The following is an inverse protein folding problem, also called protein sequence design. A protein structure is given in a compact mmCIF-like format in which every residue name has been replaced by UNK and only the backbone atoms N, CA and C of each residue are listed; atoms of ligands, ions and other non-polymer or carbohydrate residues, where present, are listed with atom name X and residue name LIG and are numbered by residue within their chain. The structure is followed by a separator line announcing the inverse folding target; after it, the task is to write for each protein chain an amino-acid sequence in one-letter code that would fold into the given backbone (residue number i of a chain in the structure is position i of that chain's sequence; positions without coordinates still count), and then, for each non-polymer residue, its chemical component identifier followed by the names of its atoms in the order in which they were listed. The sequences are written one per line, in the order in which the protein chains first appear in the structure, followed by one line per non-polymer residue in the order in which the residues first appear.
data_IF_575957828542
#
_entry.id   IF_575957828542
#
_cell.length_a   1.000
_cell.length_b   1.000
_cell.length_c   1.000
_cell.angle_alpha   90.00
_cell.angle_beta   90.00
_cell.angle_gamma   90.00
#
_symmetry.space_group_name_H-M   'P 1'
#
loop_
_entity.id
_entity.type
_entity.pdbx_description
1 polymer ?
2 non-polymer ?
3 water ?
#
# COMPACT_ATOMS: atom_id res chain seq x y z
N UNK A 4 4.19 -1.83 -14.49
CA UNK A 4 4.50 -3.10 -15.10
C UNK A 4 4.30 -4.24 -14.12
N UNK A 5 3.85 -3.91 -12.91
CA UNK A 5 3.43 -4.93 -11.96
C UNK A 5 2.34 -5.78 -12.60
N UNK A 6 2.39 -7.09 -12.35
CA UNK A 6 1.50 -8.00 -13.04
C UNK A 6 1.17 -9.20 -12.17
N UNK A 7 0.06 -9.85 -12.51
CA UNK A 7 -0.40 -11.04 -11.80
C UNK A 7 0.54 -12.20 -12.12
N UNK A 8 1.25 -12.68 -11.10
CA UNK A 8 2.11 -13.86 -11.23
C UNK A 8 1.30 -15.11 -10.88
N UNK A 9 0.44 -15.50 -11.82
CA UNK A 9 -0.58 -16.49 -11.51
C UNK A 9 0.04 -17.84 -11.14
N UNK A 10 1.02 -18.30 -11.92
CA UNK A 10 1.56 -19.64 -11.70
C UNK A 10 2.24 -19.75 -10.34
N UNK A 11 2.77 -18.64 -9.81
CA UNK A 11 3.27 -18.65 -8.45
C UNK A 11 2.16 -18.77 -7.44
N UNK A 12 0.92 -18.47 -7.83
CA UNK A 12 -0.21 -18.42 -6.92
C UNK A 12 -1.31 -19.44 -7.25
N UNK A 13 -1.16 -20.20 -8.34
CA UNK A 13 -2.27 -21.02 -8.80
C UNK A 13 -2.70 -22.05 -7.78
N UNK A 14 -1.77 -22.49 -6.92
CA UNK A 14 -2.05 -23.51 -5.92
C UNK A 14 -2.48 -22.94 -4.57
N UNK A 15 -2.78 -21.64 -4.52
CA UNK A 15 -3.24 -21.00 -3.29
C UNK A 15 -4.74 -21.21 -3.11
N UNK A 16 -5.19 -20.98 -1.87
CA UNK A 16 -6.61 -21.03 -1.53
C UNK A 16 -7.11 -19.58 -1.56
N UNK A 17 -7.72 -19.20 -2.67
CA UNK A 17 -8.19 -17.84 -2.84
C UNK A 17 -7.14 -16.97 -3.52
N UNK A 18 -7.60 -15.81 -4.00
CA UNK A 18 -6.77 -14.91 -4.78
C UNK A 18 -7.23 -13.49 -4.54
N UNK A 19 -6.33 -12.63 -4.10
CA UNK A 19 -6.58 -11.21 -3.95
C UNK A 19 -5.76 -10.45 -4.99
N UNK A 20 -6.44 -9.65 -5.81
CA UNK A 20 -5.80 -8.83 -6.83
C UNK A 20 -6.19 -7.38 -6.56
N UNK A 21 -5.19 -6.52 -6.46
CA UNK A 21 -5.39 -5.10 -6.21
C UNK A 21 -4.46 -4.32 -7.12
N UNK A 22 -4.69 -3.01 -7.20
CA UNK A 22 -3.79 -2.10 -7.91
C UNK A 22 -3.60 -0.84 -7.07
N UNK A 23 -2.42 -0.22 -7.22
CA UNK A 23 -2.04 0.95 -6.43
C UNK A 23 -2.04 2.21 -7.27
N UNK A 24 -2.46 3.33 -6.70
CA UNK A 24 -2.42 4.60 -7.44
C UNK A 24 -0.99 4.97 -7.81
N UNK A 25 -0.84 5.56 -8.99
CA UNK A 25 0.44 6.10 -9.43
C UNK A 25 0.91 7.17 -8.46
N UNK A 26 2.20 7.52 -8.56
CA UNK A 26 2.72 8.61 -7.74
C UNK A 26 1.86 9.86 -7.88
N UNK A 27 1.64 10.27 -9.13
CA UNK A 27 0.81 11.44 -9.40
C UNK A 27 -0.58 11.30 -8.80
N UNK A 28 -1.19 10.11 -8.95
CA UNK A 28 -2.54 9.92 -8.43
C UNK A 28 -2.58 9.94 -6.91
N UNK A 29 -1.53 9.44 -6.26
CA UNK A 29 -1.43 9.61 -4.81
C UNK A 29 -1.47 11.09 -4.45
N UNK A 30 -0.68 11.91 -5.15
CA UNK A 30 -0.69 13.33 -4.82
C UNK A 30 -2.06 13.94 -5.11
N UNK A 31 -2.70 13.52 -6.20
CA UNK A 31 -4.03 14.04 -6.55
C UNK A 31 -5.04 13.72 -5.45
N UNK A 32 -5.01 12.49 -4.95
CA UNK A 32 -5.93 12.08 -3.89
C UNK A 32 -5.66 12.88 -2.62
N UNK A 33 -4.39 13.05 -2.27
CA UNK A 33 -4.06 13.83 -1.08
C UNK A 33 -4.59 15.25 -1.19
N UNK A 34 -4.39 15.89 -2.34
CA UNK A 34 -4.88 17.25 -2.52
C UNK A 34 -6.41 17.29 -2.55
N UNK A 35 -7.05 16.23 -3.03
CA UNK A 35 -8.51 16.19 -3.03
C UNK A 35 -9.06 16.21 -1.60
N UNK A 36 -8.43 15.46 -0.70
CA UNK A 36 -8.92 15.32 0.66
C UNK A 36 -8.13 16.19 1.64
N UNK A 37 -7.50 17.26 1.15
CA UNK A 37 -6.69 18.10 2.02
C UNK A 37 -7.48 18.62 3.20
N UNK A 38 -8.73 19.01 2.98
CA UNK A 38 -9.57 19.63 4.00
C UNK A 38 -10.41 18.62 4.79
N UNK A 39 -10.08 17.34 4.70
CA UNK A 39 -10.89 16.32 5.37
C UNK A 39 -10.78 16.47 6.89
N UNK A 40 -11.91 16.48 7.62
CA UNK A 40 -11.87 16.66 9.07
C UNK A 40 -11.67 15.39 9.87
N UNK A 41 -11.84 14.22 9.25
CA UNK A 41 -11.64 12.95 9.91
C UNK A 41 -10.40 12.26 9.37
N UNK A 42 -9.84 11.36 10.16
CA UNK A 42 -8.63 10.66 9.77
C UNK A 42 -8.93 9.65 8.68
N UNK A 43 -7.94 9.42 7.82
CA UNK A 43 -8.10 8.58 6.65
C UNK A 43 -6.99 7.55 6.60
N UNK A 44 -7.21 6.50 5.82
CA UNK A 44 -6.11 5.61 5.49
C UNK A 44 -4.96 6.43 4.94
N UNK A 45 -3.73 6.07 5.32
CA UNK A 45 -2.59 6.80 4.80
C UNK A 45 -2.31 6.39 3.34
N UNK A 46 -1.40 7.13 2.70
CA UNK A 46 -1.17 6.95 1.28
C UNK A 46 -0.59 5.58 0.94
N UNK A 47 0.11 4.94 1.88
CA UNK A 47 0.56 3.58 1.60
C UNK A 47 -0.58 2.59 1.63
N UNK A 48 -1.70 2.91 2.29
CA UNK A 48 -2.81 1.97 2.41
C UNK A 48 -3.81 2.08 1.26
N UNK A 49 -3.88 3.21 0.58
CA UNK A 49 -4.79 3.37 -0.54
C UNK A 49 -4.51 2.32 -1.60
N UNK A 50 -5.48 1.44 -1.81
CA UNK A 50 -5.40 0.41 -2.84
C UNK A 50 -6.79 0.20 -3.40
N UNK A 51 -6.87 -0.31 -4.63
CA UNK A 51 -8.14 -0.60 -5.27
C UNK A 51 -8.23 -2.10 -5.50
N UNK A 52 -9.15 -2.76 -4.82
CA UNK A 52 -9.38 -4.18 -5.04
C UNK A 52 -9.90 -4.40 -6.45
N UNK A 53 -9.26 -5.33 -7.17
CA UNK A 53 -9.73 -5.72 -8.48
C UNK A 53 -10.36 -7.10 -8.48
N UNK A 54 -9.90 -8.00 -7.61
CA UNK A 54 -10.51 -9.32 -7.47
C UNK A 54 -10.38 -9.76 -6.02
N UNK A 55 -11.51 -10.10 -5.41
CA UNK A 55 -11.54 -10.71 -4.09
C UNK A 55 -12.15 -12.08 -4.30
N UNK A 56 -11.30 -13.12 -4.32
CA UNK A 56 -11.73 -14.45 -4.73
C UNK A 56 -11.47 -15.43 -3.58
N UNK A 57 -12.54 -16.01 -3.05
CA UNK A 57 -12.43 -16.99 -1.98
C UNK A 57 -12.45 -18.43 -2.48
N UNK A 58 -12.40 -18.63 -3.80
CA UNK A 58 -12.32 -19.99 -4.34
C UNK A 58 -11.08 -20.68 -3.80
N UNK A 59 -11.26 -21.91 -3.32
CA UNK A 59 -10.15 -22.66 -2.76
C UNK A 59 -9.40 -23.47 -3.82
N UNK A 60 -10.07 -23.85 -4.90
CA UNK A 60 -9.44 -24.53 -6.03
C UNK A 60 -9.41 -23.54 -7.19
N UNK A 61 -8.26 -22.88 -7.35
CA UNK A 61 -8.09 -21.95 -8.46
C UNK A 61 -7.81 -22.73 -9.74
N UNK A 62 -8.21 -22.18 -10.90
CA UNK A 62 -7.89 -22.86 -12.16
C UNK A 62 -6.38 -23.02 -12.30
N UNK A 63 -5.97 -24.08 -13.00
CA UNK A 63 -4.54 -24.35 -13.13
C UNK A 63 -3.85 -23.29 -13.97
N UNK A 64 -4.48 -22.89 -15.06
CA UNK A 64 -3.99 -21.81 -15.91
C UNK A 64 -5.12 -20.81 -16.15
N UNK A 65 -4.73 -19.61 -16.57
CA UNK A 65 -5.66 -18.60 -17.07
C UNK A 65 -4.95 -17.77 -18.13
N UNK A 66 -5.73 -16.98 -18.86
CA UNK A 66 -5.25 -15.92 -19.74
C UNK A 66 -5.10 -14.68 -18.88
N UNK A 67 -3.88 -14.36 -18.49
CA UNK A 67 -3.64 -13.29 -17.51
C UNK A 67 -3.82 -11.92 -18.18
N UNK A 68 -4.51 -10.98 -17.54
CA UNK A 68 -4.90 -9.75 -18.24
C UNK A 68 -3.73 -8.91 -18.75
N UNK A 69 -2.86 -8.45 -17.85
CA UNK A 69 -1.75 -7.57 -18.21
C UNK A 69 -2.26 -6.38 -19.04
N UNK A 70 -3.06 -5.50 -18.46
CA UNK A 70 -3.41 -4.27 -19.17
C UNK A 70 -2.20 -3.35 -19.25
N UNK A 71 -2.24 -2.46 -20.23
CA UNK A 71 -1.09 -1.57 -20.45
C UNK A 71 -1.19 -0.28 -19.68
N UNK A 72 -2.40 0.16 -19.33
CA UNK A 72 -2.66 1.30 -18.47
C UNK A 72 -3.97 1.03 -17.76
N UNK A 73 -4.02 1.45 -16.49
CA UNK A 73 -5.19 1.30 -15.64
C UNK A 73 -5.64 2.68 -15.18
N UNK A 74 -6.81 3.10 -15.65
CA UNK A 74 -7.34 4.42 -15.38
C UNK A 74 -8.70 4.29 -14.73
N UNK A 75 -9.08 5.30 -13.96
CA UNK A 75 -10.40 5.34 -13.36
C UNK A 75 -10.75 6.80 -13.15
N UNK A 76 -12.02 7.12 -13.13
CA UNK A 76 -12.45 8.46 -12.78
C UNK A 76 -12.98 8.45 -11.35
N UNK A 77 -12.46 9.35 -10.53
CA UNK A 77 -12.97 9.53 -9.17
C UNK A 77 -14.37 10.12 -9.24
N UNK A 78 -15.38 9.27 -9.07
CA UNK A 78 -16.76 9.71 -9.27
C UNK A 78 -17.24 10.56 -8.09
N UNK A 79 -17.13 10.03 -6.88
CA UNK A 79 -17.72 10.68 -5.71
C UNK A 79 -17.21 9.96 -4.47
N UNK A 80 -17.37 10.61 -3.32
CA UNK A 80 -17.23 9.98 -2.03
C UNK A 80 -18.61 9.62 -1.50
N UNK A 81 -18.71 8.45 -0.88
CA UNK A 81 -19.96 8.03 -0.27
C UNK A 81 -19.64 7.26 1.00
N UNK A 82 -20.69 6.94 1.75
CA UNK A 82 -20.55 6.33 3.06
C UNK A 82 -21.17 4.93 3.00
N UNK A 83 -20.35 3.93 3.26
CA UNK A 83 -20.76 2.53 3.36
C UNK A 83 -20.77 2.13 4.84
N UNK A 84 -21.24 0.93 5.10
CA UNK A 84 -21.22 0.34 6.44
C UNK A 84 -20.51 -1.00 6.38
N UNK A 85 -19.75 -1.31 7.43
CA UNK A 85 -19.03 -2.57 7.51
C UNK A 85 -19.88 -3.59 8.26
N UNK A 86 -19.27 -4.75 8.54
CA UNK A 86 -19.98 -5.83 9.20
C UNK A 86 -20.75 -5.33 10.42
N UNK A 87 -20.04 -4.64 11.32
CA UNK A 87 -20.62 -4.14 12.56
C UNK A 87 -21.45 -2.88 12.36
N UNK A 88 -21.81 -2.54 11.13
CA UNK A 88 -22.59 -1.35 10.88
C UNK A 88 -21.86 -0.04 11.08
N UNK A 89 -20.54 -0.06 11.14
CA UNK A 89 -19.76 1.16 11.28
C UNK A 89 -19.66 1.88 9.94
N UNK A 90 -19.65 3.20 9.99
CA UNK A 90 -19.58 4.00 8.76
C UNK A 90 -18.20 3.90 8.14
N UNK A 91 -18.17 3.85 6.80
CA UNK A 91 -16.94 3.81 6.04
C UNK A 91 -17.03 4.85 4.94
N UNK A 92 -15.98 5.63 4.76
CA UNK A 92 -15.90 6.58 3.66
C UNK A 92 -15.07 5.99 2.54
N UNK A 93 -15.70 5.81 1.37
CA UNK A 93 -15.09 5.19 0.20
C UNK A 93 -15.18 6.16 -0.97
N UNK A 94 -14.22 6.05 -1.88
CA UNK A 94 -14.21 6.81 -3.12
C UNK A 94 -14.70 5.89 -4.24
N UNK A 95 -15.90 6.16 -4.76
CA UNK A 95 -16.39 5.40 -5.89
C UNK A 95 -15.60 5.73 -7.15
N UNK A 96 -15.30 4.69 -7.94
CA UNK A 96 -14.52 4.85 -9.15
C UNK A 96 -15.34 4.38 -10.34
N UNK A 97 -15.38 5.20 -11.39
CA UNK A 97 -15.90 4.79 -12.69
C UNK A 97 -14.71 4.31 -13.51
N UNK A 98 -14.57 2.99 -13.64
CA UNK A 98 -13.42 2.44 -14.34
C UNK A 98 -13.88 1.35 -15.30
N UNK A 99 -13.91 1.59 -16.61
CA UNK A 99 -14.02 0.46 -17.54
C UNK A 99 -12.80 -0.44 -17.52
N UNK A 100 -11.61 0.12 -17.31
CA UNK A 100 -10.39 -0.68 -17.25
C UNK A 100 -10.48 -1.74 -16.16
N UNK A 101 -10.77 -1.32 -14.93
CA UNK A 101 -10.78 -2.27 -13.81
C UNK A 101 -11.95 -3.23 -13.90
N UNK A 102 -13.11 -2.75 -14.36
CA UNK A 102 -14.21 -3.67 -14.64
C UNK A 102 -13.79 -4.75 -15.62
N UNK A 103 -13.07 -4.35 -16.67
CA UNK A 103 -12.64 -5.32 -17.69
C UNK A 103 -11.68 -6.34 -17.10
N UNK A 104 -10.74 -5.88 -16.27
CA UNK A 104 -9.81 -6.83 -15.63
C UNK A 104 -10.58 -7.80 -14.75
N UNK A 105 -11.51 -7.27 -13.94
CA UNK A 105 -12.30 -8.12 -13.05
C UNK A 105 -13.11 -9.15 -13.84
N UNK A 106 -13.72 -8.70 -14.94
CA UNK A 106 -14.50 -9.61 -15.79
C UNK A 106 -13.60 -10.67 -16.40
N UNK A 107 -12.40 -10.26 -16.84
CA UNK A 107 -11.46 -11.22 -17.42
C UNK A 107 -11.08 -12.29 -16.42
N UNK A 108 -10.95 -11.91 -15.15
CA UNK A 108 -10.61 -12.90 -14.13
C UNK A 108 -11.81 -13.79 -13.80
N UNK A 109 -12.98 -13.18 -13.58
CA UNK A 109 -14.16 -13.93 -13.16
C UNK A 109 -14.59 -14.90 -14.26
N UNK A 110 -14.60 -14.44 -15.51
CA UNK A 110 -15.05 -15.28 -16.62
C UNK A 110 -14.19 -16.52 -16.82
N UNK A 111 -12.99 -16.55 -16.23
CA UNK A 111 -12.10 -17.69 -16.34
C UNK A 111 -12.10 -18.55 -15.10
N UNK A 112 -13.17 -18.49 -14.30
CA UNK A 112 -13.29 -19.34 -13.13
C UNK A 112 -12.74 -18.77 -11.85
N UNK A 113 -12.50 -17.47 -11.78
CA UNK A 113 -12.12 -16.82 -10.53
C UNK A 113 -13.30 -15.98 -10.05
N UNK A 114 -14.17 -16.52 -9.19
CA UNK A 114 -15.32 -15.75 -8.73
C UNK A 114 -14.94 -14.62 -7.78
N UNK A 115 -15.56 -13.46 -8.01
CA UNK A 115 -15.39 -12.31 -7.14
C UNK A 115 -16.35 -12.43 -5.96
N UNK A 116 -15.93 -11.92 -4.80
CA UNK A 116 -16.62 -12.09 -3.55
C UNK A 116 -17.89 -11.29 -3.36
N UNK A 117 -18.31 -10.53 -4.36
CA UNK A 117 -19.53 -9.73 -4.27
C UNK A 117 -20.29 -9.87 -5.57
N UNK A 118 -21.63 -9.85 -5.52
CA UNK A 118 -22.41 -10.12 -6.75
C UNK A 118 -22.08 -9.19 -7.90
N UNK A 119 -21.67 -7.95 -7.62
CA UNK A 119 -21.21 -7.03 -8.66
C UNK A 119 -19.89 -6.43 -8.24
N UNK A 120 -19.04 -6.17 -9.22
CA UNK A 120 -17.76 -5.52 -8.97
C UNK A 120 -17.96 -4.02 -8.90
N UNK A 121 -17.67 -3.44 -7.72
CA UNK A 121 -17.80 -2.01 -7.47
C UNK A 121 -16.40 -1.46 -7.22
N UNK A 122 -15.75 -0.97 -8.27
CA UNK A 122 -14.43 -0.38 -8.11
C UNK A 122 -14.50 0.81 -7.15
N UNK A 123 -13.70 0.77 -6.10
CA UNK A 123 -13.69 1.85 -5.13
C UNK A 123 -12.35 1.89 -4.42
N UNK A 124 -12.09 3.02 -3.76
CA UNK A 124 -10.91 3.22 -2.94
C UNK A 124 -11.38 3.67 -1.57
N UNK A 125 -11.16 2.84 -0.55
CA UNK A 125 -11.58 3.19 0.80
C UNK A 125 -10.67 4.27 1.37
N UNK A 126 -11.27 5.35 1.85
CA UNK A 126 -10.53 6.45 2.46
C UNK A 126 -10.54 6.43 3.97
N UNK A 127 -11.61 5.92 4.60
CA UNK A 127 -11.64 5.83 6.06
C UNK A 127 -12.49 4.64 6.46
N UNK A 128 -11.95 3.77 7.32
CA UNK A 128 -12.65 2.57 7.74
C UNK A 128 -13.46 2.75 9.01
N UNK A 129 -13.07 3.68 9.88
CA UNK A 129 -13.89 4.03 11.03
C UNK A 129 -14.03 5.54 11.06
N UNK A 130 -15.26 6.02 11.10
CA UNK A 130 -15.62 7.33 10.58
C UNK A 130 -16.86 7.83 11.31
N UNK A 131 -16.75 9.02 11.91
CA UNK A 131 -17.88 9.62 12.62
C UNK A 131 -18.54 10.61 11.68
N UNK A 132 -19.69 10.23 11.14
CA UNK A 132 -20.47 11.07 10.23
C UNK A 132 -21.07 12.20 11.06
N UNK A 133 -20.33 13.31 11.12
CA UNK A 133 -20.83 14.52 11.77
C UNK A 133 -20.88 15.65 10.74
N UNK A 134 -21.50 16.76 11.16
CA UNK A 134 -21.76 17.84 10.21
C UNK A 134 -20.51 18.23 9.42
N UNK A 135 -19.35 18.27 10.07
CA UNK A 135 -18.13 18.59 9.36
C UNK A 135 -17.80 17.54 8.30
N UNK A 136 -17.93 16.26 8.66
CA UNK A 136 -17.68 15.20 7.69
C UNK A 136 -18.65 15.27 6.52
N UNK A 137 -19.93 15.53 6.80
CA UNK A 137 -20.92 15.59 5.73
C UNK A 137 -20.66 16.79 4.81
N UNK A 138 -20.32 17.94 5.40
CA UNK A 138 -19.97 19.09 4.57
C UNK A 138 -18.75 18.81 3.72
N UNK A 139 -17.74 18.15 4.29
CA UNK A 139 -16.55 17.79 3.53
C UNK A 139 -16.91 16.90 2.36
N UNK A 140 -17.70 15.85 2.61
CA UNK A 140 -18.07 14.93 1.54
C UNK A 140 -18.85 15.67 0.45
N UNK A 141 -19.76 16.56 0.85
CA UNK A 141 -20.57 17.28 -0.13
C UNK A 141 -19.70 18.17 -1.00
N UNK A 142 -18.85 18.98 -0.38
CA UNK A 142 -17.94 19.84 -1.15
C UNK A 142 -16.98 19.03 -2.00
N UNK A 143 -16.51 17.88 -1.53
CA UNK A 143 -15.63 17.04 -2.33
C UNK A 143 -16.33 16.50 -3.56
N UNK A 144 -17.60 16.11 -3.41
CA UNK A 144 -18.32 15.58 -4.57
C UNK A 144 -18.60 16.68 -5.58
N UNK A 145 -18.95 17.87 -5.09
CA UNK A 145 -19.11 19.01 -6.01
C UNK A 145 -17.81 19.31 -6.72
N UNK A 146 -16.67 19.24 -6.01
CA UNK A 146 -15.37 19.46 -6.63
C UNK A 146 -15.07 18.38 -7.66
N UNK A 147 -15.42 17.13 -7.35
CA UNK A 147 -15.21 16.03 -8.28
C UNK A 147 -16.07 16.19 -9.53
N UNK A 148 -17.19 16.91 -9.42
CA UNK A 148 -17.98 17.17 -10.62
C UNK A 148 -17.46 18.36 -11.41
N UNK A 149 -17.09 19.45 -10.72
CA UNK A 149 -16.59 20.63 -11.40
C UNK A 149 -15.21 20.42 -12.00
N UNK A 150 -14.34 19.69 -11.31
CA UNK A 150 -13.01 19.36 -11.81
C UNK A 150 -12.94 17.85 -11.92
N UNK A 151 -13.10 17.28 -13.12
CA UNK A 151 -12.95 15.83 -13.27
C UNK A 151 -11.57 15.38 -12.84
N UNK A 152 -11.54 14.36 -11.98
CA UNK A 152 -10.30 13.80 -11.45
C UNK A 152 -10.15 12.38 -11.96
N UNK A 153 -9.09 12.14 -12.72
CA UNK A 153 -8.75 10.81 -13.20
C UNK A 153 -7.54 10.28 -12.45
N UNK A 154 -7.63 9.03 -12.02
CA UNK A 154 -6.55 8.32 -11.34
C UNK A 154 -5.95 7.29 -12.28
N UNK A 155 -4.65 7.06 -12.11
CA UNK A 155 -3.93 6.02 -12.82
C UNK A 155 -3.29 5.08 -11.81
N UNK A 156 -3.25 3.81 -12.18
CA UNK A 156 -2.77 2.74 -11.31
C UNK A 156 -1.64 2.02 -12.03
N UNK A 157 -0.67 1.53 -11.25
CA UNK A 157 0.62 1.20 -11.85
C UNK A 157 0.66 -0.21 -12.43
N UNK A 158 0.19 -1.20 -11.68
CA UNK A 158 0.12 -2.54 -12.21
C UNK A 158 -0.99 -3.33 -11.55
N UNK A 159 -1.07 -4.62 -11.84
CA UNK A 159 -1.92 -5.54 -11.08
C UNK A 159 -1.03 -6.37 -10.18
N UNK A 160 -1.39 -6.41 -8.90
CA UNK A 160 -0.63 -7.14 -7.88
C UNK A 160 -1.54 -8.21 -7.28
N UNK A 161 -1.01 -9.42 -7.22
CA UNK A 161 -1.83 -10.55 -6.74
C UNK A 161 -1.18 -11.19 -5.53
N UNK A 162 -2.01 -11.59 -4.58
CA UNK A 162 -1.53 -12.27 -3.38
C UNK A 162 -2.56 -13.32 -3.03
N UNK A 163 -2.23 -14.18 -2.09
CA UNK A 163 -3.18 -15.23 -1.65
C UNK A 163 -4.22 -14.61 -0.72
N UNK A 164 -5.38 -15.25 -0.52
CA UNK A 164 -6.45 -14.82 0.44
C UNK A 164 -7.50 -13.90 -0.23
N UNK B 7 6.58 5.66 -8.88
CA UNK B 7 7.92 5.42 -9.48
C UNK B 7 8.87 6.57 -9.08
N UNK B 8 8.43 7.82 -9.15
CA UNK B 8 9.41 8.91 -8.84
C UNK B 8 8.85 9.94 -7.85
N UNK B 9 9.75 10.62 -7.14
CA UNK B 9 9.35 11.72 -6.23
C UNK B 9 8.94 12.93 -7.06
N UNK B 10 7.65 13.23 -7.09
CA UNK B 10 7.12 14.43 -7.79
C UNK B 10 7.34 15.65 -6.88
N UNK B 11 8.56 16.18 -6.84
CA UNK B 11 8.90 17.31 -5.99
C UNK B 11 8.05 18.53 -6.35
N UNK B 12 6.74 18.33 -6.34
CA UNK B 12 5.72 19.38 -6.30
C UNK B 12 5.08 19.39 -4.93
N UNK B 13 5.86 19.00 -3.91
CA UNK B 13 5.37 18.68 -2.58
C UNK B 13 5.97 19.68 -1.59
N UNK B 14 6.06 20.94 -1.98
CA UNK B 14 6.54 21.98 -1.07
C UNK B 14 5.31 22.26 -0.22
N UNK B 15 5.37 21.78 1.02
CA UNK B 15 4.23 21.64 1.91
C UNK B 15 4.77 21.28 3.28
N UNK B 16 3.89 20.88 4.19
CA UNK B 16 4.31 20.69 5.60
C UNK B 16 4.69 19.23 5.84
N UNK B 17 5.94 18.90 5.62
CA UNK B 17 6.42 17.54 5.81
C UNK B 17 6.41 16.76 4.51
N UNK B 18 7.25 15.72 4.47
CA UNK B 18 7.38 14.87 3.28
C UNK B 18 7.57 13.43 3.73
N UNK B 19 6.67 12.55 3.31
CA UNK B 19 6.80 11.13 3.53
C UNK B 19 7.16 10.47 2.20
N UNK B 20 8.25 9.70 2.19
CA UNK B 20 8.70 8.99 1.01
C UNK B 20 8.80 7.51 1.36
N UNK B 21 8.22 6.67 0.51
CA UNK B 21 8.18 5.23 0.72
C UNK B 21 8.33 4.53 -0.62
N UNK B 22 8.56 3.22 -0.56
CA UNK B 22 8.58 2.38 -1.74
C UNK B 22 7.79 1.11 -1.44
N UNK B 23 7.17 0.54 -2.48
CA UNK B 23 6.35 -0.64 -2.30
C UNK B 23 7.04 -1.87 -2.86
N UNK B 24 6.86 -3.03 -2.23
CA UNK B 24 7.47 -4.27 -2.75
C UNK B 24 6.94 -4.62 -4.12
N UNK B 25 7.80 -5.18 -4.95
CA UNK B 25 7.40 -5.65 -6.27
C UNK B 25 6.39 -6.78 -6.14
N UNK B 26 5.71 -7.09 -7.26
CA UNK B 26 4.77 -8.21 -7.26
C UNK B 26 5.44 -9.48 -6.72
N UNK B 27 6.56 -9.85 -7.32
CA UNK B 27 7.30 -11.02 -6.87
C UNK B 27 7.67 -10.91 -5.39
N UNK B 28 8.11 -9.73 -4.95
CA UNK B 28 8.52 -9.58 -3.55
C UNK B 28 7.33 -9.66 -2.60
N UNK B 29 6.16 -9.17 -3.02
CA UNK B 29 4.96 -9.38 -2.22
C UNK B 29 4.71 -10.86 -2.03
N UNK B 30 4.80 -11.65 -3.11
CA UNK B 30 4.55 -13.07 -2.94
C UNK B 30 5.63 -13.71 -2.07
N UNK B 31 6.87 -13.25 -2.20
CA UNK B 31 7.96 -13.78 -1.39
C UNK B 31 7.69 -13.53 0.09
N UNK B 32 7.26 -12.31 0.42
CA UNK B 32 6.96 -11.97 1.81
C UNK B 32 5.83 -12.84 2.32
N UNK B 33 4.75 -12.94 1.55
CA UNK B 33 3.64 -13.80 1.95
C UNK B 33 4.13 -15.20 2.28
N UNK B 34 4.92 -15.79 1.38
CA UNK B 34 5.35 -17.16 1.58
C UNK B 34 6.27 -17.27 2.80
N UNK B 35 7.10 -16.26 3.05
CA UNK B 35 7.94 -16.27 4.23
C UNK B 35 7.11 -16.32 5.51
N UNK B 36 5.99 -15.61 5.53
CA UNK B 36 5.17 -15.49 6.73
C UNK B 36 3.93 -16.39 6.66
N UNK B 37 3.96 -17.42 5.81
CA UNK B 37 2.78 -18.26 5.66
C UNK B 37 2.37 -18.91 6.97
N UNK B 38 3.35 -19.32 7.78
CA UNK B 38 3.09 -19.99 9.04
C UNK B 38 3.08 -19.02 10.23
N UNK B 39 2.88 -17.73 9.97
CA UNK B 39 2.87 -16.77 11.06
C UNK B 39 1.69 -17.05 11.98
N UNK B 40 1.91 -17.20 13.30
CA UNK B 40 0.81 -17.51 14.20
C UNK B 40 0.00 -16.29 14.60
N UNK B 41 0.49 -15.08 14.34
CA UNK B 41 -0.20 -13.86 14.72
C UNK B 41 -0.64 -13.09 13.47
N UNK B 42 -1.52 -12.12 13.68
CA UNK B 42 -2.05 -11.32 12.59
C UNK B 42 -0.98 -10.36 12.08
N UNK B 43 -0.98 -10.15 10.78
CA UNK B 43 0.00 -9.28 10.13
C UNK B 43 -0.71 -8.27 9.24
N UNK B 44 0.00 -7.18 8.96
CA UNK B 44 -0.44 -6.24 7.94
C UNK B 44 -0.68 -6.98 6.63
N UNK B 45 -1.64 -6.50 5.85
CA UNK B 45 -1.95 -7.17 4.60
C UNK B 45 -1.01 -6.70 3.49
N UNK B 46 -1.11 -7.34 2.34
CA UNK B 46 -0.15 -7.10 1.27
C UNK B 46 -0.18 -5.66 0.79
N UNK B 47 -1.32 -4.99 0.92
CA UNK B 47 -1.42 -3.60 0.48
C UNK B 47 -0.80 -2.63 1.49
N UNK B 48 -0.59 -3.05 2.72
CA UNK B 48 0.00 -2.14 3.71
C UNK B 48 1.51 -2.22 3.75
N UNK B 49 2.09 -3.33 3.29
CA UNK B 49 3.54 -3.47 3.27
C UNK B 49 4.16 -2.35 2.46
N UNK B 50 4.98 -1.55 3.14
CA UNK B 50 5.71 -0.46 2.52
C UNK B 50 6.97 -0.22 3.32
N UNK B 51 8.01 0.29 2.66
CA UNK B 51 9.27 0.61 3.31
C UNK B 51 9.41 2.13 3.31
N UNK B 52 9.36 2.72 4.51
CA UNK B 52 9.59 4.15 4.63
C UNK B 52 11.01 4.46 4.17
N UNK B 53 11.16 5.45 3.30
CA UNK B 53 12.46 5.90 2.83
C UNK B 53 12.82 7.27 3.41
N UNK B 54 11.82 8.05 3.78
CA UNK B 54 12.05 9.35 4.42
C UNK B 54 10.81 9.75 5.19
N UNK B 55 10.99 10.08 6.46
CA UNK B 55 9.94 10.63 7.31
C UNK B 55 10.41 12.02 7.72
N UNK B 56 10.06 13.04 6.94
CA UNK B 56 10.52 14.39 7.18
C UNK B 56 9.37 15.21 7.74
N UNK B 57 9.58 15.78 8.92
CA UNK B 57 8.59 16.58 9.62
C UNK B 57 8.80 18.08 9.41
N UNK B 58 9.81 18.44 8.63
CA UNK B 58 10.10 19.84 8.35
C UNK B 58 8.97 20.46 7.54
N UNK B 59 8.48 21.60 8.02
CA UNK B 59 7.33 22.25 7.40
C UNK B 59 7.67 23.24 6.32
N UNK B 60 8.89 23.78 6.32
CA UNK B 60 9.37 24.61 5.23
C UNK B 60 10.40 23.75 4.50
N UNK B 61 9.98 23.10 3.44
CA UNK B 61 10.85 22.27 2.64
C UNK B 61 11.66 23.12 1.65
N UNK B 62 12.81 22.63 1.21
CA UNK B 62 13.59 23.38 0.22
C UNK B 62 12.77 23.60 -1.04
N UNK B 63 12.98 24.77 -1.65
CA UNK B 63 12.30 25.04 -2.92
C UNK B 63 12.76 24.08 -4.00
N UNK B 64 14.01 23.64 -3.93
CA UNK B 64 14.55 22.70 -4.91
C UNK B 64 15.34 21.62 -4.20
N UNK B 65 15.36 20.45 -4.82
CA UNK B 65 16.34 19.41 -4.50
C UNK B 65 16.73 18.73 -5.81
N UNK B 66 17.77 17.91 -5.74
CA UNK B 66 18.15 17.01 -6.82
C UNK B 66 17.49 15.68 -6.50
N UNK B 67 16.38 15.39 -7.19
CA UNK B 67 15.56 14.24 -6.85
C UNK B 67 16.37 12.96 -7.06
N UNK B 68 16.53 12.10 -6.02
CA UNK B 68 17.16 10.78 -6.24
C UNK B 68 16.35 10.02 -7.26
N UNK B 69 17.01 9.53 -8.32
CA UNK B 69 16.31 8.68 -9.32
C UNK B 69 17.04 7.34 -9.35
N UNK B 70 16.83 6.47 -8.35
CA UNK B 70 17.57 5.19 -8.26
C UNK B 70 17.24 4.27 -9.42
N UNK B 71 18.26 3.60 -9.93
CA UNK B 71 18.05 2.65 -11.05
C UNK B 71 17.37 1.40 -10.50
N UNK B 72 17.78 1.00 -9.31
CA UNK B 72 17.19 -0.20 -8.69
C UNK B 72 17.03 -0.01 -7.18
N UNK B 73 15.98 -0.61 -6.62
CA UNK B 73 15.78 -0.56 -5.19
C UNK B 73 15.68 -1.98 -4.67
N UNK B 74 16.72 -2.43 -3.98
CA UNK B 74 16.77 -3.80 -3.49
C UNK B 74 17.12 -3.76 -2.01
N UNK B 75 16.85 -4.88 -1.34
CA UNK B 75 17.17 -5.02 0.06
C UNK B 75 17.28 -6.51 0.33
N UNK B 76 18.08 -6.88 1.31
CA UNK B 76 18.01 -8.22 1.86
C UNK B 76 17.14 -8.18 3.11
N UNK B 77 16.08 -8.98 3.10
CA UNK B 77 15.40 -9.30 4.34
C UNK B 77 16.43 -9.87 5.29
N UNK B 78 16.72 -9.13 6.36
CA UNK B 78 17.80 -9.58 7.29
C UNK B 78 17.19 -10.47 8.37
N UNK B 79 16.16 -9.96 9.04
CA UNK B 79 15.53 -10.71 10.13
C UNK B 79 14.26 -10.06 10.67
N UNK B 80 13.44 -10.85 11.35
CA UNK B 80 12.31 -10.32 12.09
C UNK B 80 12.76 -9.97 13.49
N UNK B 81 12.20 -8.90 14.04
CA UNK B 81 12.56 -8.46 15.39
C UNK B 81 11.40 -7.67 15.98
N UNK B 82 11.57 -7.30 17.25
CA UNK B 82 10.52 -6.63 18.01
C UNK B 82 10.97 -5.20 18.30
N UNK B 83 10.17 -4.24 17.87
CA UNK B 83 10.36 -2.84 18.18
C UNK B 83 9.24 -2.35 19.09
N UNK B 84 9.37 -1.13 19.57
CA UNK B 84 8.29 -0.43 20.23
C UNK B 84 7.96 0.82 19.43
N UNK B 85 6.66 1.09 19.26
CA UNK B 85 6.20 2.30 18.58
C UNK B 85 6.15 3.47 19.57
N UNK B 86 5.82 4.64 19.04
CA UNK B 86 5.90 5.87 19.83
C UNK B 86 5.16 5.76 21.17
N UNK B 87 4.09 4.99 21.23
CA UNK B 87 3.33 4.83 22.46
C UNK B 87 3.82 3.68 23.34
N UNK B 88 4.91 3.03 22.95
CA UNK B 88 5.49 1.97 23.75
C UNK B 88 4.98 0.57 23.48
N UNK B 89 4.20 0.37 22.42
CA UNK B 89 3.61 -0.94 22.14
C UNK B 89 4.55 -1.79 21.28
N UNK B 90 4.47 -3.11 21.48
CA UNK B 90 5.29 -4.02 20.70
C UNK B 90 4.90 -3.98 19.23
N UNK B 91 5.92 -3.98 18.36
CA UNK B 91 5.75 -4.01 16.92
C UNK B 91 6.67 -5.07 16.35
N UNK B 92 6.16 -5.85 15.40
CA UNK B 92 6.99 -6.81 14.68
C UNK B 92 7.36 -6.23 13.32
N UNK B 93 8.66 -6.02 13.11
CA UNK B 93 9.19 -5.46 11.88
C UNK B 93 10.17 -6.43 11.25
N UNK B 94 10.34 -6.29 9.95
CA UNK B 94 11.37 -7.02 9.20
C UNK B 94 12.50 -6.04 8.92
N UNK B 95 13.65 -6.25 9.56
CA UNK B 95 14.81 -5.41 9.29
C UNK B 95 15.32 -5.67 7.87
N UNK B 96 15.77 -4.60 7.21
CA UNK B 96 16.25 -4.68 5.84
C UNK B 96 17.69 -4.20 5.77
N UNK B 97 18.53 -4.98 5.08
CA UNK B 97 19.91 -4.61 4.77
C UNK B 97 19.89 -4.08 3.35
N UNK B 98 19.89 -2.75 3.21
CA UNK B 98 19.62 -2.11 1.92
C UNK B 98 20.51 -0.90 1.72
N UNK B 99 21.71 -1.09 1.16
CA UNK B 99 22.51 0.07 0.74
C UNK B 99 21.77 0.98 -0.22
N UNK B 100 20.92 0.41 -1.08
CA UNK B 100 20.14 1.23 -2.01
C UNK B 100 19.26 2.23 -1.26
N UNK B 101 18.37 1.73 -0.40
CA UNK B 101 17.47 2.60 0.34
C UNK B 101 18.22 3.53 1.27
N UNK B 102 19.30 3.04 1.89
CA UNK B 102 20.08 3.89 2.79
C UNK B 102 20.72 5.04 2.03
N UNK B 103 21.15 4.79 0.79
CA UNK B 103 21.70 5.86 -0.04
C UNK B 103 20.62 6.87 -0.42
N UNK B 104 19.43 6.39 -0.79
CA UNK B 104 18.36 7.33 -1.12
C UNK B 104 18.04 8.22 0.07
N UNK B 105 17.91 7.61 1.26
CA UNK B 105 17.63 8.38 2.47
C UNK B 105 18.79 9.34 2.71
N UNK B 106 20.02 8.90 2.44
CA UNK B 106 21.17 9.75 2.71
C UNK B 106 21.18 10.98 1.81
N UNK B 107 20.81 10.81 0.53
CA UNK B 107 20.75 11.99 -0.33
C UNK B 107 19.63 12.94 0.07
N UNK B 108 18.44 12.40 0.35
CA UNK B 108 17.35 13.27 0.79
C UNK B 108 17.73 14.08 2.02
N UNK B 109 18.30 13.42 3.04
CA UNK B 109 18.68 14.14 4.26
C UNK B 109 19.73 15.19 3.94
N UNK B 110 20.77 14.81 3.20
CA UNK B 110 21.82 15.74 2.81
C UNK B 110 21.27 16.99 2.14
N UNK B 111 20.13 16.89 1.46
CA UNK B 111 19.57 18.06 0.79
C UNK B 111 18.55 18.81 1.63
N UNK B 112 18.70 18.78 2.95
CA UNK B 112 17.89 19.61 3.83
C UNK B 112 16.60 18.98 4.28
N UNK B 113 16.23 17.81 3.75
CA UNK B 113 15.11 17.04 4.26
C UNK B 113 15.55 16.16 5.42
N UNK B 114 15.42 16.60 6.66
CA UNK B 114 15.87 15.78 7.79
C UNK B 114 14.92 14.61 8.05
N UNK B 115 15.52 13.44 8.27
CA UNK B 115 14.76 12.25 8.63
C UNK B 115 14.32 12.32 10.08
N UNK B 116 13.11 11.84 10.36
CA UNK B 116 12.45 11.99 11.64
C UNK B 116 13.05 11.21 12.79
N UNK B 117 14.12 10.45 12.56
CA UNK B 117 14.73 9.65 13.60
C UNK B 117 16.25 9.78 13.50
N UNK B 118 16.96 9.56 14.61
CA UNK B 118 18.41 9.87 14.60
C UNK B 118 19.18 9.16 13.50
N UNK B 119 18.88 7.89 13.25
CA UNK B 119 19.48 7.16 12.16
C UNK B 119 18.39 6.46 11.36
N UNK B 120 18.64 6.28 10.06
CA UNK B 120 17.72 5.55 9.20
C UNK B 120 17.94 4.05 9.29
N UNK B 121 16.88 3.32 9.62
CA UNK B 121 16.90 1.86 9.71
C UNK B 121 15.79 1.34 8.80
N UNK B 122 16.16 0.97 7.57
CA UNK B 122 15.19 0.46 6.63
C UNK B 122 14.50 -0.77 7.19
N UNK B 123 13.17 -0.76 7.16
CA UNK B 123 12.40 -1.87 7.72
C UNK B 123 11.04 -1.93 7.05
N UNK B 124 10.37 -3.08 7.24
CA UNK B 124 9.04 -3.33 6.73
C UNK B 124 8.21 -3.88 7.89
N UNK B 125 7.25 -3.10 8.36
CA UNK B 125 6.47 -3.49 9.54
C UNK B 125 5.49 -4.59 9.16
N UNK B 126 5.60 -5.73 9.86
CA UNK B 126 4.70 -6.85 9.64
C UNK B 126 3.50 -6.81 10.55
N UNK B 127 3.65 -6.32 11.77
CA UNK B 127 2.53 -6.29 12.71
C UNK B 127 2.62 -5.07 13.62
N UNK B 128 1.60 -4.23 13.54
CA UNK B 128 1.29 -3.28 14.59
C UNK B 128 0.36 -3.97 15.57
N UNK B 129 0.44 -3.55 16.84
CA UNK B 129 -0.32 -4.18 17.91
C UNK B 129 0.04 -5.66 17.98
N UNK B 130 1.22 -5.97 18.51
CA UNK B 130 1.79 -7.31 18.48
C UNK B 130 1.95 -7.86 19.89
N UNK B 131 1.63 -9.14 20.05
CA UNK B 131 1.65 -9.82 21.34
C UNK B 131 2.83 -10.79 21.37
N UNK B 132 3.87 -10.45 22.13
CA UNK B 132 5.09 -11.25 22.17
C UNK B 132 4.87 -12.42 23.11
N UNK B 133 4.32 -13.50 22.55
CA UNK B 133 4.09 -14.75 23.27
C UNK B 133 4.94 -15.85 22.66
N UNK B 134 5.04 -16.97 23.39
CA UNK B 134 5.93 -18.06 23.00
C UNK B 134 5.77 -18.44 21.52
N UNK B 135 4.53 -18.58 21.06
CA UNK B 135 4.32 -18.96 19.66
C UNK B 135 4.92 -17.93 18.71
N UNK B 136 4.70 -16.65 18.99
CA UNK B 136 5.25 -15.60 18.14
C UNK B 136 6.77 -15.62 18.15
N UNK B 137 7.37 -15.81 19.33
CA UNK B 137 8.83 -15.83 19.42
C UNK B 137 9.41 -17.03 18.68
N UNK B 138 8.75 -18.18 18.78
CA UNK B 138 9.22 -19.35 18.04
C UNK B 138 9.12 -19.13 16.53
N UNK B 139 7.99 -18.55 16.08
CA UNK B 139 7.88 -18.21 14.66
C UNK B 139 8.99 -17.27 14.24
N UNK B 140 9.29 -16.27 15.07
CA UNK B 140 10.31 -15.29 14.70
C UNK B 140 11.68 -15.94 14.61
N UNK B 141 12.00 -16.84 15.55
CA UNK B 141 13.29 -17.50 15.52
C UNK B 141 13.41 -18.41 14.30
N UNK B 142 12.37 -19.20 14.01
CA UNK B 142 12.42 -20.09 12.85
C UNK B 142 12.46 -19.30 11.54
N UNK B 143 11.77 -18.16 11.47
CA UNK B 143 11.81 -17.32 10.28
C UNK B 143 13.17 -16.66 10.12
N UNK B 144 13.84 -16.30 11.22
CA UNK B 144 15.19 -15.75 11.12
C UNK B 144 16.17 -16.81 10.64
N UNK B 145 16.04 -18.05 11.17
CA UNK B 145 16.80 -19.18 10.63
C UNK B 145 16.52 -19.38 9.13
N UNK B 146 15.26 -19.31 8.72
CA UNK B 146 14.97 -19.44 7.29
C UNK B 146 15.59 -18.32 6.45
N UNK B 147 15.43 -17.08 6.91
CA UNK B 147 16.06 -15.95 6.25
C UNK B 147 17.57 -16.13 6.13
N UNK B 148 18.18 -16.86 7.05
CA UNK B 148 19.63 -16.99 7.04
C UNK B 148 20.10 -18.18 6.20
N UNK B 149 19.33 -19.26 6.23
CA UNK B 149 19.62 -20.44 5.41
C UNK B 149 19.21 -20.23 3.96
N UNK B 150 18.16 -19.45 3.74
CA UNK B 150 17.67 -19.13 2.39
C UNK B 150 17.63 -17.62 2.27
N UNK B 151 18.71 -17.01 1.77
CA UNK B 151 18.73 -15.54 1.63
C UNK B 151 17.58 -15.06 0.77
N UNK B 152 16.86 -14.06 1.28
CA UNK B 152 15.69 -13.50 0.61
C UNK B 152 15.99 -12.05 0.26
N UNK B 153 15.96 -11.73 -1.02
CA UNK B 153 16.13 -10.37 -1.50
C UNK B 153 14.79 -9.84 -2.01
N UNK B 154 14.48 -8.62 -1.59
CA UNK B 154 13.29 -7.90 -2.00
C UNK B 154 13.66 -6.80 -2.99
N UNK B 155 12.80 -6.61 -3.98
CA UNK B 155 12.91 -5.50 -4.92
C UNK B 155 11.68 -4.61 -4.78
N UNK B 156 11.89 -3.31 -4.97
CA UNK B 156 10.85 -2.32 -4.76
C UNK B 156 10.66 -1.51 -6.04
N UNK B 157 9.45 -1.00 -6.21
CA UNK B 157 9.01 -0.42 -7.48
C UNK B 157 9.01 1.09 -7.41
N UNK B 158 10.21 1.67 -7.38
CA UNK B 158 10.35 3.11 -7.41
C UNK B 158 9.98 3.78 -6.11
N UNK B 159 10.02 5.11 -6.13
CA UNK B 159 9.91 5.93 -4.94
C UNK B 159 8.68 6.83 -5.04
N UNK B 160 7.81 6.76 -4.03
CA UNK B 160 6.58 7.54 -3.95
C UNK B 160 6.69 8.54 -2.82
N UNK B 161 6.38 9.81 -3.11
CA UNK B 161 6.40 10.87 -2.12
C UNK B 161 4.99 11.41 -1.93
N UNK B 162 4.68 11.76 -0.68
CA UNK B 162 3.37 12.29 -0.30
C UNK B 162 3.57 13.34 0.79
N UNK B 163 2.52 14.10 1.02
CA UNK B 163 2.59 15.11 2.09
C UNK B 163 2.30 14.44 3.43
N UNK B 164 2.95 14.91 4.48
CA UNK B 164 2.58 14.52 5.82
C UNK B 164 1.14 14.98 6.06
N UNK B 165 0.24 14.03 6.32
CA UNK B 165 -1.18 14.27 6.22
C UNK B 165 -1.90 14.09 7.55
X LIG C 1 0.24 -0.16 -1.25
X LIG C 1 0.68 1.03 -2.21
X LIG C 1 1.20 -0.05 0.25
X LIG C 1 0.62 -1.88 -2.10
X LIG C 1 -1.68 0.04 -0.85
X LIG C 1 0.43 -2.68 -1.40
X LIG C 1 -0.02 -2.00 -2.97
X LIG C 1 1.66 -1.91 -2.40
X LIG C 1 -2.20 -0.88 -1.11
X LIG C 1 -2.08 0.86 -1.43
X LIG C 1 -1.81 0.24 0.21
#
# INVERSE_FOLDING_TARGET
MKITARILYDRLKDSKGLYVFTDPSDASLIDIQELIAECPFETENSTEWAVTVLYCKEEKLPDSIDVPEPKSLTARAKELTIWQDHKGRDICVMLLDSPDLEAVNRKLVSQGLPHGHPEYNAHLTLAYQFENNAAARLFIEECNQHLQNYPLFLTFDGLKATRMM
MKITARILYDRLKDSKGLYVFTDPSDASLIDIQELIAECPFETENSTEWAVTVLYCKEEKLPDSIDVPEPKSLTARAKELTIWQDHKGRDICVMLLDSPDLEAVNRKLVSQGLPHGHPEYNAHLTLAYQFENNAAARLFIEECNQHLQNYPLFLTFDGLKATRMM
CAC AS O1 O2 C1 C2 H11 H12 H13 H21 H22 H23
#
